data_IF_055601614388
#
_entry.id   IF_055601614388
#
_cell.length_a   1.000
_cell.length_b   1.000
_cell.length_c   1.000
_cell.angle_alpha   90.00
_cell.angle_beta   90.00
_cell.angle_gamma   90.00
#
_symmetry.space_group_name_H-M   'P 1'
#
loop_
_entity.id
_entity.type
_entity.pdbx_description
1 polymer ?
#
# COMPACT_ATOMS: atom_id res chain seq x y z
N UNK A 1 -14.90 -17.83 5.51
CA UNK A 1 -15.63 -17.38 4.75
C UNK A 1 -14.81 -15.70 4.41
N UNK A 2 -14.40 -15.76 3.31
CA UNK A 2 -13.68 -14.47 3.21
C UNK A 2 -15.05 -13.29 3.21
N UNK A 3 -14.45 -12.41 3.79
CA UNK A 3 -15.19 -11.01 3.87
C UNK A 3 -14.35 -10.52 2.78
N UNK A 4 -15.07 -9.60 2.14
CA UNK A 4 -14.60 -8.35 0.84
C UNK A 4 -13.98 -7.35 1.74
N UNK A 5 -13.12 -7.06 1.06
CA UNK A 5 -12.49 -5.14 1.50
C UNK A 5 -13.20 -4.47 1.22
N UNK A 6 -13.67 -3.48 1.77
CA UNK A 6 -14.57 -2.61 0.81
C UNK A 6 -13.62 -1.19 0.77
N UNK A 7 -13.57 -0.74 -0.04
CA UNK A 7 -12.51 0.41 0.00
C UNK A 7 -13.73 1.87 -0.40
N UNK A 8 -13.75 2.65 -0.22
CA UNK A 8 -15.05 3.87 -0.42
C UNK A 8 -14.45 4.23 -1.68
N UNK A 9 -15.29 4.84 -2.53
CA UNK A 9 -14.86 5.00 -4.23
C UNK A 9 -14.05 6.16 -4.58
N UNK A 10 -13.87 6.78 -3.57
CA UNK A 10 -12.73 8.22 -3.53
C UNK A 10 -11.61 7.87 -3.05
N UNK A 11 -10.98 6.50 -2.82
CA UNK A 11 -9.94 5.72 -2.18
C UNK A 11 -9.92 6.37 -0.35
N UNK A 12 -10.70 6.92 0.15
CA UNK A 12 -10.09 7.33 1.05
C UNK A 12 -10.32 6.95 2.37
N UNK A 13 -10.70 5.55 2.24
CA UNK A 13 -10.86 4.81 3.69
C UNK A 13 -11.24 3.42 2.90
N UNK A 14 -10.64 2.23 3.95
CA UNK A 14 -11.11 0.85 4.13
C UNK A 14 -12.08 0.41 4.53
N UNK A 15 -12.96 -0.53 4.61
CA UNK A 15 -13.27 -1.11 5.94
C UNK A 15 -14.01 -2.54 5.07
N UNK A 16 -14.25 -3.61 6.28
CA UNK A 16 -14.88 -5.18 6.32
C UNK A 16 -13.46 -5.84 5.81
N UNK A 17 -13.38 -7.03 5.63
CA UNK A 17 -12.13 -7.63 5.46
C UNK A 17 -11.80 -8.55 6.72
N UNK A 18 -12.49 -7.75 7.64
CA UNK A 18 -11.92 -8.36 9.28
C UNK A 18 -11.27 -7.43 10.22
N UNK A 19 -10.97 -5.94 9.07
CA UNK A 19 -10.78 -4.49 10.04
C UNK A 19 -12.14 -4.64 10.50
N UNK A 20 -11.78 -3.90 12.12
CA UNK A 20 -12.56 -3.77 12.84
C UNK A 20 -13.40 -2.08 12.74
N UNK A 21 -13.33 -1.45 11.50
CA UNK A 21 -13.67 0.26 11.69
C UNK A 21 -12.99 0.43 9.96
N UNK A 22 -12.97 1.97 9.82
CA UNK A 22 -12.95 2.53 9.10
C UNK A 22 -11.35 3.35 8.75
N UNK A 23 -10.41 2.62 8.16
CA UNK A 23 -8.62 2.42 7.99
C UNK A 23 -8.84 3.73 6.97
N UNK A 24 -7.71 5.23 7.00
CA UNK A 24 -7.61 6.25 6.28
C UNK A 24 -5.94 5.49 5.71
N UNK A 25 -5.90 6.32 4.64
CA UNK A 25 -4.47 5.75 3.91
C UNK A 25 -3.87 7.05 4.24
N UNK A 26 -2.22 6.31 4.85
CA UNK A 26 -2.07 7.97 5.34
C UNK A 26 -0.46 7.75 5.25
N UNK A 27 0.46 6.80 4.00
CA UNK A 27 1.54 7.35 3.55
C UNK A 27 1.60 5.66 3.10
N UNK A 28 2.44 5.79 2.05
CA UNK A 28 2.92 4.65 1.05
C UNK A 28 4.67 4.41 1.03
N UNK A 29 5.03 3.63 0.99
CA UNK A 29 6.13 3.25 0.86
C UNK A 29 6.57 2.24 -0.17
N UNK A 30 7.78 1.79 -0.95
CA UNK A 30 8.48 0.45 -1.69
C UNK A 30 9.27 -0.29 -1.02
N UNK A 31 9.36 -1.05 -1.20
CA UNK A 31 10.18 -2.21 -1.18
C UNK A 31 10.63 -2.62 -2.33
N UNK A 32 12.03 -2.85 -2.75
CA UNK A 32 12.72 -3.36 -4.08
C UNK A 32 13.87 -3.32 -3.98
N UNK A 33 14.63 -4.76 -4.63
CA UNK A 33 15.71 -5.48 -4.32
C UNK A 33 16.59 -4.81 -5.98
N UNK A 34 17.78 -5.56 -5.77
CA UNK A 34 18.72 -5.34 -6.60
C UNK A 34 18.74 -5.38 -8.37
N UNK A 35 17.44 -6.78 -8.22
CA UNK A 35 17.43 -7.28 -9.46
C UNK A 35 15.89 -7.50 -9.93
N UNK A 36 15.66 -7.84 -11.01
CA UNK A 36 14.54 -7.84 -11.15
C UNK A 36 13.68 -8.76 -10.87
N UNK A 37 13.94 -9.86 -10.27
CA UNK A 37 13.88 -11.33 -9.38
C UNK A 37 13.22 -11.16 -8.13
N UNK A 38 13.67 -10.41 -7.54
CA UNK A 38 13.90 -10.12 -5.99
C UNK A 38 13.51 -8.61 -5.50
N UNK A 39 12.90 -8.62 -4.38
CA UNK A 39 12.88 -7.20 -4.03
C UNK A 39 11.59 -7.21 -3.32
N UNK A 40 10.16 -8.02 -3.08
CA UNK A 40 9.16 -7.83 -1.94
C UNK A 40 9.57 -8.50 -0.94
N UNK A 41 9.50 -8.05 0.27
CA UNK A 41 9.44 -8.80 1.76
C UNK A 41 8.45 -9.69 1.94
N UNK A 42 7.45 -9.68 1.28
CA UNK A 42 6.07 -11.06 0.61
C UNK A 42 6.66 -11.90 -0.12
N UNK A 43 5.79 -13.53 -0.06
CA UNK A 43 6.11 -13.93 -0.71
C UNK A 43 4.59 -14.52 -1.44
N UNK A 44 4.36 -14.70 -2.51
CA UNK A 44 2.92 -14.87 -3.22
C UNK A 44 3.19 -16.33 -4.01
N UNK A 45 2.59 -17.14 -3.48
CA UNK A 45 2.97 -18.62 -3.80
C UNK A 45 4.45 -19.05 -3.95
N UNK A 46 5.24 -18.65 -2.86
CA UNK A 46 6.53 -18.57 -2.62
C UNK A 46 7.58 -17.96 -3.88
N UNK A 47 6.76 -17.30 -4.06
CA UNK A 47 7.64 -16.18 -5.41
C UNK A 47 7.98 -15.00 -5.02
N UNK A 48 9.26 -14.37 -4.88
CA UNK A 48 9.47 -12.83 -4.66
C UNK A 48 8.98 -12.34 -5.86
N UNK A 49 8.82 -10.99 -6.09
CA UNK A 49 8.11 -9.95 -6.48
C UNK A 49 9.41 -8.82 -6.57
N UNK A 50 9.91 -8.18 -8.09
CA UNK A 50 10.53 -7.20 -8.07
C UNK A 50 10.73 -6.07 -6.91
N UNK A 51 9.33 -5.81 -6.89
CA UNK A 51 9.15 -4.55 -6.30
C UNK A 51 7.94 -4.42 -5.34
N UNK A 52 7.48 -4.78 -4.00
CA UNK A 52 6.40 -4.42 -3.32
C UNK A 52 6.03 -3.39 -3.14
N UNK A 53 4.77 -2.65 -2.90
CA UNK A 53 4.44 -1.02 -2.18
C UNK A 53 3.46 -1.61 -1.27
N UNK A 54 3.80 -0.89 0.15
CA UNK A 54 2.48 -0.85 1.40
C UNK A 54 1.99 0.55 1.33
N UNK A 55 0.16 -0.05 1.39
CA UNK A 55 -0.36 0.88 1.56
C UNK A 55 -1.00 1.12 2.98
N UNK A 56 0.11 1.80 3.69
CA UNK A 56 -0.45 2.00 5.42
C UNK A 56 -1.41 2.71 5.68
N UNK A 57 -3.17 2.04 6.17
CA UNK A 57 -4.12 3.01 6.61
C UNK A 57 -3.98 3.06 8.31
N UNK A 58 -4.92 3.82 8.96
CA UNK A 58 -4.91 4.13 10.44
C UNK A 58 -5.97 3.94 10.18
N UNK A 59 -6.54 3.50 11.17
CA UNK A 59 -7.87 3.29 12.33
C UNK A 59 -8.53 5.00 12.29
N UNK A 60 -9.82 5.25 12.17
CA UNK A 60 -10.64 6.26 12.43
C UNK A 60 -10.19 7.02 14.25
N UNK A 61 -9.89 7.53 13.77
CA UNK A 61 -9.35 8.63 15.54
C UNK A 61 -8.05 8.42 15.90
N UNK A 62 -6.99 7.74 14.81
CA UNK A 62 -5.31 7.63 15.06
C UNK A 62 -4.74 7.92 14.28
N UNK A 63 -3.80 8.35 14.42
CA UNK A 63 -2.53 9.09 13.61
C UNK A 63 -1.03 8.41 13.94
N UNK A 64 -0.08 8.35 12.36
CA UNK A 64 0.24 7.56 12.34
C UNK A 64 1.47 7.34 14.55
N UNK A 65 1.66 8.87 14.88
CA UNK A 65 2.29 8.50 16.06
C UNK A 65 1.06 7.41 17.19
N UNK A 66 0.00 7.70 17.24
CA UNK A 66 -0.67 6.95 17.98
C UNK A 66 -1.33 5.76 17.64
N UNK A 67 -1.04 5.75 16.65
CA UNK A 67 -1.33 4.04 15.96
C UNK A 67 -0.59 2.99 16.32
N UNK A 68 0.54 3.58 16.60
CA UNK A 68 1.99 2.54 16.87
C UNK A 68 1.58 2.11 18.36
N UNK A 69 0.68 2.74 19.04
CA UNK A 69 0.53 2.14 20.32
C UNK A 69 -0.40 1.72 20.46
N UNK A 70 -1.58 1.36 19.36
CA UNK A 70 -2.48 0.71 19.79
C UNK A 70 -3.05 -0.46 19.30
N UNK A 71 -3.41 -1.08 19.68
CA UNK A 71 -3.87 -2.67 19.21
C UNK A 71 -4.65 -2.58 18.01
N UNK A 72 -4.12 -3.27 16.80
CA UNK A 72 -5.14 -3.58 15.09
C UNK A 72 -5.21 -2.06 14.86
N UNK A 73 -4.64 -1.16 15.15
CA UNK A 73 -4.95 0.16 14.53
C UNK A 73 -4.17 0.39 13.08
N UNK A 74 -3.43 -0.41 13.08
CA UNK A 74 -2.79 -0.18 11.47
C UNK A 74 -3.27 -1.78 10.65
N UNK A 75 -3.59 -1.44 9.35
CA UNK A 75 -3.74 -1.96 8.44
C UNK A 75 -2.78 -1.43 6.89
N UNK A 76 -2.11 -2.87 6.96
CA UNK A 76 -1.43 -2.79 5.70
C UNK A 76 -2.10 -3.45 4.67
N UNK A 77 -1.75 -2.75 3.39
CA UNK A 77 -2.36 -3.45 1.85
C UNK A 77 -0.92 -3.50 1.11
N UNK A 78 -0.24 -4.38 1.10
CA UNK A 78 0.54 -4.69 0.14
C UNK A 78 0.20 -5.51 -1.37
N UNK A 79 0.75 -4.41 -2.34
CA UNK A 79 0.69 -4.79 -3.61
C UNK A 79 2.15 -5.24 -4.53
N UNK A 80 1.97 -6.43 -5.07
CA UNK A 80 2.90 -7.01 -5.73
C UNK A 80 3.30 -6.11 -7.04
N UNK A 81 4.38 -5.75 -7.73
CA UNK A 81 4.31 -5.54 -9.00
C UNK A 81 5.75 -6.49 -9.92
N UNK A 82 4.99 -6.42 -10.81
CA UNK A 82 6.22 -7.40 -11.65
C UNK A 82 6.60 -6.52 -13.08
N UNK A 83 7.63 -6.70 -13.05
CA UNK A 83 8.53 -6.11 -14.55
C UNK A 83 7.82 -6.65 -16.38
N UNK A 84 6.90 -6.15 -16.79
CA UNK A 84 6.28 -6.01 -18.10
C UNK A 84 7.63 -5.55 -18.91
N UNK A 85 7.42 -6.46 -19.98
CA UNK A 85 8.35 -6.26 -21.10
C UNK A 85 7.23 -5.02 -22.15
N UNK A 86 6.04 -4.81 -21.96
CA UNK A 86 5.13 -3.74 -22.40
C UNK A 86 4.68 -2.25 -21.26
N UNK A 87 5.10 -1.65 -21.96
CA UNK A 87 4.80 0.08 -21.80
C UNK A 87 3.59 0.50 -21.66
N UNK A 88 2.53 -0.97 -20.60
CA UNK A 88 1.84 -0.35 -20.15
C UNK A 88 1.80 0.93 -19.20
N UNK A 89 0.80 2.17 -19.61
CA UNK A 89 1.28 3.61 -18.66
C UNK A 89 1.02 3.62 -17.66
N UNK A 90 0.40 2.13 -16.47
CA UNK A 90 0.05 2.66 -15.07
C UNK A 90 0.64 2.62 -14.32
N UNK A 91 2.20 2.68 -14.32
CA UNK A 91 3.33 4.02 -13.84
C UNK A 91 3.69 4.51 -14.16
N UNK A 92 3.96 4.87 -15.71
CA UNK A 92 4.15 6.09 -16.33
C UNK A 92 4.47 7.47 -15.20
N UNK A 93 3.21 7.95 -14.92
CA UNK A 93 2.74 8.73 -13.88
C UNK A 93 3.54 8.55 -12.59
N UNK A 94 3.70 7.08 -12.03
CA UNK A 94 4.78 6.88 -11.17
C UNK A 94 6.29 7.51 -11.37
N UNK A 95 6.99 7.12 -12.36
CA UNK A 95 7.88 7.06 -13.31
C UNK A 95 8.33 8.87 -13.25
N UNK A 96 7.71 9.48 -13.90
CA UNK A 96 7.33 11.15 -13.89
C UNK A 96 7.41 11.86 -12.63
N UNK A 97 7.01 11.16 -11.72
CA UNK A 97 6.59 11.72 -10.32
C UNK A 97 8.44 10.92 -9.55
N UNK A 98 8.68 10.18 -9.37
CA UNK A 98 10.28 9.98 -8.91
C UNK A 98 11.11 10.79 -9.51
N UNK A 99 11.05 10.97 -10.92
CA UNK A 99 12.29 11.57 -11.67
C UNK A 99 12.17 13.45 -11.22
N UNK A 100 10.60 13.85 -10.78
CA UNK A 100 10.50 15.03 -9.99
C UNK A 100 11.28 15.03 -8.69
N UNK A 101 11.39 14.00 -8.43
CA UNK A 101 11.60 14.13 -7.06
C UNK A 101 13.41 14.41 -6.97
N UNK A 102 14.13 13.78 -7.79
CA UNK A 102 15.34 13.99 -8.08
C UNK A 102 15.50 15.43 -8.71
N UNK A 103 15.08 16.09 -8.95
CA UNK A 103 15.19 17.61 -8.44
C UNK A 103 14.85 18.10 -7.01
N UNK A 104 15.37 19.04 -6.94
CA UNK A 104 15.66 19.59 -5.16
C UNK A 104 14.12 20.42 -4.76
N UNK A 105 13.18 20.01 -4.40
CA UNK A 105 11.42 20.70 -4.69
C UNK A 105 11.23 19.66 -3.50
N UNK A 106 9.07 19.93 -3.78
CA UNK A 106 8.46 19.17 -3.27
C UNK A 106 7.82 18.80 -5.11
N UNK A 107 7.61 17.59 -5.36
CA UNK A 107 7.12 16.72 -6.04
C UNK A 107 5.80 16.62 -5.56
N UNK A 108 3.77 16.64 -6.13
CA UNK A 108 3.18 16.06 -5.51
C UNK A 108 2.39 15.55 -7.02
N UNK A 109 2.10 14.13 -6.50
CA UNK A 109 1.76 13.62 -7.99
C UNK A 109 0.47 12.68 -7.01
N UNK A 110 -0.43 12.50 -8.13
CA UNK A 110 -2.14 12.24 -8.09
C UNK A 110 -1.34 10.35 -8.14
N UNK A 111 -1.98 10.30 -6.94
CA UNK A 111 -1.65 8.73 -6.69
C UNK A 111 -2.74 7.87 -7.13
N UNK A 112 -3.75 8.52 -7.08
CA UNK A 112 -5.15 7.91 -6.99
C UNK A 112 -5.58 7.60 -8.33
N UNK A 113 -4.69 7.56 -9.62
CA UNK A 113 -5.42 6.98 -10.85
C UNK A 113 -4.30 5.90 -10.86
N UNK A 114 -3.24 5.57 -10.45
CA UNK A 114 -2.07 4.57 -10.35
C UNK A 114 -2.62 3.24 -10.16
N UNK A 115 -3.55 3.07 -9.20
CA UNK A 115 -4.38 1.68 -9.08
C UNK A 115 -6.08 2.42 -9.05
N UNK A 116 -6.81 2.11 -10.33
CA UNK A 116 -8.32 2.26 -9.68
C UNK A 116 -8.28 0.97 -9.22
N UNK A 117 -8.48 1.41 -7.62
CA UNK A 117 -8.49 0.60 -7.08
C UNK A 117 -10.16 0.94 -6.87
N UNK A 118 -10.70 -0.04 -7.58
CA UNK A 118 -12.45 0.16 -7.98
C UNK A 118 -13.00 -1.19 -7.19
N UNK A 119 -14.00 -0.39 -6.50
CA UNK A 119 -14.70 -1.53 -5.89
C UNK A 119 -15.98 -2.59 -6.66
N UNK A 120 -15.60 -3.82 -6.31
CA UNK A 120 -14.62 -4.22 -5.17
C UNK A 120 -13.36 -4.88 -6.20
N UNK A 121 -12.53 -4.55 -5.18
CA UNK A 121 -11.39 -5.27 -5.72
C UNK A 121 -10.92 -6.37 -5.05
N UNK A 122 -10.98 -7.53 -5.99
CA UNK A 122 -10.38 -8.93 -5.94
C UNK A 122 -9.18 -9.33 -5.32
N UNK A 123 -8.59 -10.26 -4.63
CA UNK A 123 -7.56 -10.89 -4.48
C UNK A 123 -6.28 -10.19 -3.84
N UNK A 124 -6.27 -9.02 -2.64
CA UNK A 124 -5.52 -8.39 -2.05
C UNK A 124 -5.65 -9.15 -0.39
N UNK A 125 -4.27 -9.44 -0.33
CA UNK A 125 -3.92 -9.65 1.07
C UNK A 125 -3.75 -8.27 1.99
N UNK A 126 -4.67 -8.33 2.90
CA UNK A 126 -4.81 -7.58 4.07
C UNK A 126 -4.49 -7.69 5.30
N UNK A 127 -2.67 -7.29 5.75
CA UNK A 127 -2.34 -7.58 7.19
C UNK A 127 -2.33 -6.59 8.21
N UNK A 128 -3.06 -7.07 8.96
CA UNK A 128 -3.56 -5.76 10.29
C UNK A 128 -2.31 -5.57 10.62
N UNK A 129 -1.39 -4.89 11.38
CA UNK A 129 -0.47 -4.72 11.97
C UNK A 129 -0.52 -4.55 13.36
N UNK A 130 -0.27 -4.89 14.56
CA UNK A 130 0.05 -4.56 15.60
C UNK A 130 1.02 -3.40 15.53
N UNK A 131 1.12 -2.01 16.49
CA UNK A 131 2.37 -1.08 16.63
C UNK A 131 3.11 -2.30 17.34
N UNK A 132 4.66 -2.99 17.08
CA UNK A 132 5.11 -2.98 18.25
C UNK A 132 5.57 -1.57 19.61
N UNK A 133 5.61 -1.80 20.11
CA UNK A 133 5.87 -0.76 21.69
C UNK A 133 7.41 -0.76 20.88
N UNK A 134 7.80 0.42 20.22
CA UNK A 134 9.04 1.02 20.19
C UNK A 134 10.00 1.13 21.40
N UNK A 135 11.11 0.21 20.89
CA UNK A 135 12.10 -0.03 22.08
C UNK A 135 12.84 1.28 22.71
N UNK A 136 13.01 0.98 23.94
CA UNK A 136 13.30 2.12 25.11
C UNK A 136 14.91 2.79 24.17
#
# INVERSE_FOLDING_TARGET
>A
MRVPLMTSCDGSFSSGGGLSGKYYLQQFHFHWGDSDTTGSEHTLDLLHYPVEVHFVHVLEGHNETTAHNATHAIAVVSVMLQVADDKDDVLTNLEDAIIATNTPGRATVKFLELFSITCPLQDIEVAIADGEPKSP
#
